data_IF_709001757656
#
_entry.id   IF_709001757656
#
_cell.length_a   1.000
_cell.length_b   1.000
_cell.length_c   1.000
_cell.angle_alpha   90.00
_cell.angle_beta   90.00
_cell.angle_gamma   90.00
#
_symmetry.space_group_name_H-M   'P 1'
#
loop_
_entity.id
_entity.type
_entity.pdbx_description
1 polymer ?
#
# COMPACT_ATOMS: atom_id res chain seq x y z
N UNK A 1 -57.53 12.70 -4.84
CA UNK A 1 -56.91 13.38 -5.47
C UNK A 1 -55.49 12.30 -5.27
N UNK A 2 -54.74 12.52 -6.44
CA UNK A 2 -53.71 11.83 -6.47
C UNK A 2 -52.04 12.51 -5.61
N UNK A 3 -51.33 12.17 -4.47
CA UNK A 3 -50.81 12.49 -4.39
C UNK A 3 -49.47 12.92 -5.06
N UNK A 4 -49.26 14.23 -5.15
CA UNK A 4 -48.31 14.98 -6.23
C UNK A 4 -47.06 14.90 -5.55
N UNK A 5 -45.81 14.52 -5.38
CA UNK A 5 -44.60 14.47 -5.26
C UNK A 5 -44.31 15.88 -5.38
N UNK A 6 -44.30 16.37 -4.63
CA UNK A 6 -43.39 17.85 -4.18
C UNK A 6 -41.87 18.28 -5.12
N UNK A 7 -41.95 19.29 -5.83
CA UNK A 7 -40.94 19.03 -7.75
C UNK A 7 -39.28 19.13 -6.43
N UNK A 8 -39.21 19.25 -5.45
CA UNK A 8 -38.06 19.53 -4.93
C UNK A 8 -38.06 17.80 -3.50
N UNK A 9 -38.71 16.78 -4.16
CA UNK A 9 -38.24 15.38 -3.86
C UNK A 9 -38.27 14.86 -4.93
N UNK A 10 -38.46 15.13 -6.35
CA UNK A 10 -37.87 14.78 -7.95
C UNK A 10 -36.70 15.20 -7.98
N UNK A 11 -35.56 14.49 -7.97
CA UNK A 11 -34.36 14.40 -8.55
C UNK A 11 -33.81 14.32 -9.86
N UNK A 12 -34.31 15.24 -10.53
CA UNK A 12 -34.01 15.14 -12.81
C UNK A 12 -32.35 15.24 -12.95
N UNK A 13 -31.54 15.82 -12.32
CA UNK A 13 -30.29 15.91 -12.71
C UNK A 13 -28.96 15.05 -12.20
N UNK A 14 -29.23 13.81 -10.84
CA UNK A 14 -27.88 13.85 -10.42
C UNK A 14 -27.31 12.41 -10.81
N UNK A 15 -28.19 11.72 -11.55
CA UNK A 15 -28.14 10.26 -11.76
C UNK A 15 -27.19 9.68 -12.95
N UNK A 16 -27.54 10.77 -13.84
CA UNK A 16 -25.86 11.01 -14.89
C UNK A 16 -24.91 11.42 -14.28
N UNK A 17 -25.07 12.20 -13.29
CA UNK A 17 -23.80 12.73 -12.56
C UNK A 17 -22.86 11.33 -12.11
N UNK A 18 -23.56 10.58 -10.97
CA UNK A 18 -23.39 9.54 -10.62
C UNK A 18 -23.04 8.91 -11.08
N UNK A 19 -23.70 8.23 -11.98
CA UNK A 19 -22.95 6.72 -13.10
C UNK A 19 -21.88 7.47 -13.60
N UNK A 20 -21.39 8.81 -14.16
CA UNK A 20 -20.18 9.25 -14.59
C UNK A 20 -18.85 8.77 -13.18
N UNK A 21 -19.81 9.41 -12.13
CA UNK A 21 -18.28 9.30 -11.03
C UNK A 21 -18.15 7.72 -10.52
N UNK A 22 -19.02 6.91 -10.85
CA UNK A 22 -18.98 5.32 -10.36
C UNK A 22 -18.01 4.88 -11.71
N UNK A 23 -18.30 5.20 -13.10
CA UNK A 23 -17.40 4.45 -14.01
C UNK A 23 -16.28 5.23 -13.58
N UNK A 24 -16.09 6.58 -13.69
CA UNK A 24 -14.62 7.29 -13.31
C UNK A 24 -13.91 6.35 -11.97
N UNK A 25 -14.61 5.76 -11.13
CA UNK A 25 -14.37 5.55 -9.76
C UNK A 25 -13.70 3.82 -10.16
N UNK A 26 -14.67 3.28 -11.00
CA UNK A 26 -13.89 2.18 -12.09
C UNK A 26 -12.87 2.06 -12.65
N UNK A 27 -12.57 2.83 -13.30
CA UNK A 27 -11.01 2.98 -14.00
C UNK A 27 -9.78 3.76 -13.19
N UNK A 28 -10.31 4.23 -11.74
CA UNK A 28 -9.52 4.15 -10.60
C UNK A 28 -8.82 3.04 -9.80
N UNK A 29 -10.04 2.29 -9.53
CA UNK A 29 -9.86 1.05 -9.07
C UNK A 29 -9.54 0.33 -9.73
N UNK A 30 -9.07 -0.07 -11.55
CA UNK A 30 -9.22 -1.23 -12.21
C UNK A 30 -7.49 -0.59 -12.40
N UNK A 31 -6.74 0.50 -12.34
CA UNK A 31 -4.98 0.79 -12.34
C UNK A 31 -4.67 0.47 -11.28
N UNK A 32 -5.05 0.49 -9.94
CA UNK A 32 -4.75 0.10 -9.07
C UNK A 32 -4.83 -1.79 -8.97
N UNK A 33 -5.22 -2.17 -9.75
CA UNK A 33 -5.65 -3.61 -10.07
C UNK A 33 -3.94 -4.20 -10.66
N UNK A 34 -3.63 -3.21 -11.68
CA UNK A 34 -2.28 -3.77 -12.25
C UNK A 34 -0.64 -3.97 -11.09
N UNK A 35 -1.07 -2.92 -9.74
CA UNK A 35 0.10 -3.24 -8.88
C UNK A 35 -0.30 -4.74 -8.22
N UNK A 36 -1.11 -5.33 -8.04
CA UNK A 36 -1.25 -7.03 -7.25
C UNK A 36 0.16 -7.49 -7.70
N UNK A 37 0.31 -7.76 -6.37
CA UNK A 37 1.29 -9.01 -6.13
C UNK A 37 2.88 -8.54 -6.37
N UNK A 38 2.72 -7.06 -6.35
CA UNK A 38 4.13 -6.21 -6.29
C UNK A 38 4.84 -5.64 -5.02
N UNK A 39 5.42 -4.89 -4.78
CA UNK A 39 6.11 -4.33 -4.08
C UNK A 39 6.12 -2.15 -4.75
N UNK A 40 5.90 -1.99 -3.44
CA UNK A 40 5.61 -0.47 -3.52
C UNK A 40 7.31 0.14 -2.46
N UNK A 41 7.90 0.90 -3.48
CA UNK A 41 9.12 1.18 -2.79
C UNK A 41 9.33 2.74 -2.51
N UNK A 42 9.93 2.92 -0.92
CA UNK A 42 9.93 4.24 -0.62
C UNK A 42 11.72 4.80 -1.31
N UNK A 43 11.40 6.20 -2.00
CA UNK A 43 12.07 6.54 -2.86
C UNK A 43 12.79 8.04 -2.49
N UNK A 44 14.09 8.65 -2.35
CA UNK A 44 14.34 9.76 -1.64
C UNK A 44 15.18 10.64 -3.03
N UNK A 45 15.46 10.04 -3.66
CA UNK A 45 16.09 10.60 -5.46
C UNK A 45 15.88 9.58 -5.95
N UNK A 46 16.34 10.00 -7.78
CA UNK A 46 16.42 10.16 -8.71
C UNK A 46 17.17 7.99 -9.03
N UNK A 47 18.11 8.37 -8.10
CA UNK A 47 19.46 7.21 -7.75
C UNK A 47 18.30 5.97 -7.61
N UNK A 48 17.98 6.01 -6.21
CA UNK A 48 16.80 5.01 -5.65
C UNK A 48 15.81 4.61 -6.05
N UNK A 49 15.23 5.41 -6.68
CA UNK A 49 14.20 5.33 -8.01
C UNK A 49 14.45 4.16 -9.20
N UNK A 50 15.78 4.41 -9.75
CA UNK A 50 16.32 3.07 -10.61
C UNK A 50 16.89 1.47 -9.99
N UNK A 51 17.39 1.93 -8.92
CA UNK A 51 17.47 0.84 -7.98
C UNK A 51 16.22 0.22 -7.64
N UNK A 52 14.96 0.91 -7.17
CA UNK A 52 14.11 0.01 -6.97
C UNK A 52 13.62 -0.43 -8.18
N UNK A 53 13.22 0.12 -9.43
CA UNK A 53 13.24 -0.28 -10.36
C UNK A 53 13.65 -1.39 -11.32
N UNK A 54 15.00 -1.62 -11.29
CA UNK A 54 15.96 -2.92 -11.33
C UNK A 54 15.47 -3.82 -10.46
N UNK A 55 15.21 -3.97 -9.44
CA UNK A 55 14.59 -4.58 -8.41
C UNK A 55 13.54 -5.49 -8.79
N UNK A 56 12.72 -4.64 -9.24
CA UNK A 56 11.21 -4.67 -9.76
C UNK A 56 10.26 -4.01 -9.03
N UNK A 57 10.67 -3.56 -8.46
CA UNK A 57 9.25 -2.65 -7.86
C UNK A 57 8.04 -2.52 -8.92
N UNK A 58 6.81 -2.98 -8.41
CA UNK A 58 5.99 -2.25 -9.54
C UNK A 58 5.69 -0.65 -9.26
N UNK A 59 6.14 0.27 -8.32
CA UNK A 59 5.80 1.63 -7.91
C UNK A 59 6.52 2.58 -7.37
N UNK A 60 7.23 3.34 -7.35
CA UNK A 60 8.01 4.21 -6.11
C UNK A 60 7.34 5.40 -5.40
N UNK A 61 7.64 5.30 -4.39
CA UNK A 61 6.57 6.37 -3.40
C UNK A 61 7.87 7.19 -3.34
N UNK A 62 7.57 8.57 -3.35
CA UNK A 62 8.64 9.71 -3.76
C UNK A 62 8.26 10.57 -2.29
N UNK A 63 9.21 10.31 -1.61
CA UNK A 63 9.17 11.10 -0.43
C UNK A 63 10.61 12.13 -0.02
N UNK A 64 10.70 13.23 0.42
CA UNK A 64 12.40 14.02 1.14
C UNK A 64 12.92 13.20 2.58
N UNK A 65 11.69 12.94 3.39
CA UNK A 65 12.27 12.66 4.99
C UNK A 65 11.72 10.93 5.11
N UNK A 66 12.24 10.11 4.98
CA UNK A 66 12.43 8.63 6.00
C UNK A 66 10.91 8.63 6.54
N UNK A 67 10.05 7.69 6.90
CA UNK A 67 9.23 8.05 8.06
C UNK A 67 10.03 7.74 9.73
N UNK A 68 10.91 6.85 9.13
CA UNK A 68 12.02 6.63 10.78
C UNK A 68 12.95 8.05 10.85
N UNK A 69 13.42 8.90 9.77
CA UNK A 69 14.31 10.37 10.02
C UNK A 69 12.90 11.10 10.89
N UNK A 70 11.58 10.95 10.30
CA UNK A 70 10.23 12.27 10.45
C UNK A 70 10.37 12.07 12.34
N UNK A 71 10.28 10.82 12.42
CA UNK A 71 10.15 10.28 13.86
C UNK A 71 11.03 10.62 14.62
N UNK A 72 12.58 10.90 14.39
CA UNK A 72 13.84 11.03 15.16
C UNK A 72 14.03 12.31 15.29
N UNK A 73 13.48 13.11 14.45
CA UNK A 73 14.42 14.49 13.71
C UNK A 73 12.66 15.50 14.75
N UNK A 74 11.68 14.67 14.44
CA UNK A 74 10.55 15.64 14.91
C UNK A 74 10.25 16.92 13.80
N UNK A 75 9.14 17.81 14.19
CA UNK A 75 8.86 18.97 13.46
C UNK A 75 7.43 18.55 12.48
N UNK A 76 7.55 19.26 11.25
CA UNK A 76 6.24 19.45 10.54
C UNK A 76 6.59 18.70 9.12
N UNK A 77 6.05 17.68 9.08
CA UNK A 77 6.11 16.81 7.74
C UNK A 77 5.39 17.24 6.74
N UNK A 78 5.55 17.51 5.43
CA UNK A 78 4.53 18.06 4.59
C UNK A 78 4.70 16.96 3.14
N UNK A 79 4.01 17.14 2.05
CA UNK A 79 4.27 17.04 0.97
C UNK A 79 5.79 17.55 -0.02
N UNK A 80 6.41 16.75 -0.67
CA UNK A 80 7.74 17.06 -0.68
C UNK A 80 7.53 18.10 -1.87
N UNK A 81 9.05 18.70 -2.13
CA UNK A 81 8.98 19.33 -3.43
C UNK A 81 8.60 18.80 -4.61
N UNK A 82 7.59 19.19 -5.47
CA UNK A 82 7.57 18.94 -6.57
C UNK A 82 8.44 18.36 -7.73
N UNK A 83 9.89 19.90 -7.43
CA UNK A 83 11.08 19.47 -8.39
C UNK A 83 11.33 18.12 -7.84
N UNK A 84 11.88 18.08 -6.89
CA UNK A 84 12.27 16.22 -6.57
C UNK A 84 10.95 15.10 -6.86
N UNK A 85 10.24 15.75 -7.10
CA UNK A 85 9.05 14.60 -7.54
C UNK A 85 9.22 13.99 -9.22
N UNK A 86 9.78 15.56 -9.78
CA UNK A 86 9.94 15.50 -11.18
C UNK A 86 11.34 14.76 -11.70
N UNK A 87 11.97 14.76 -10.74
CA UNK A 87 13.51 14.42 -11.28
C UNK A 87 13.36 12.74 -10.76
N UNK A 88 12.35 12.12 -9.83
CA UNK A 88 12.02 11.07 -10.11
C UNK A 88 11.49 10.36 -10.80
N UNK A 89 10.16 11.22 -11.10
CA UNK A 89 9.25 10.15 -12.61
C UNK A 89 10.40 10.07 -13.76
N UNK A 90 11.34 11.47 -14.08
CA UNK A 90 12.14 11.07 -15.17
C UNK A 90 13.07 10.00 -15.28
N UNK A 91 13.18 9.52 -14.21
CA UNK A 91 14.27 8.66 -14.06
C UNK A 91 13.84 7.30 -13.90
N UNK A 92 12.49 6.84 -14.26
CA UNK A 92 11.68 5.82 -13.85
C UNK A 92 11.07 5.55 -15.17
N UNK A 93 10.57 4.34 -15.25
CA UNK A 93 9.23 4.15 -15.81
C UNK A 93 7.74 3.17 -15.68
N UNK A 94 8.14 2.95 -14.60
CA UNK A 94 7.44 2.45 -13.10
C UNK A 94 6.40 3.60 -12.63
N UNK A 95 5.24 3.38 -11.81
CA UNK A 95 4.51 4.70 -11.78
C UNK A 95 5.42 5.45 -10.24
N UNK A 96 5.28 6.12 -10.13
CA UNK A 96 5.33 7.29 -9.27
C UNK A 96 4.25 7.72 -8.21
N UNK A 97 4.43 7.21 -6.77
CA UNK A 97 3.29 7.86 -5.86
C UNK A 97 4.21 9.00 -5.04
N UNK A 98 3.11 10.16 -4.12
CA UNK A 98 3.58 10.65 -3.58
C UNK A 98 2.60 11.32 -2.27
N UNK A 99 3.05 11.63 -1.45
CA UNK A 99 2.42 11.79 -0.44
C UNK A 99 1.65 13.48 -0.26
N UNK A 100 0.62 13.42 0.67
CA UNK A 100 0.00 14.53 1.43
C UNK A 100 -0.65 14.28 2.19
N UNK A 101 -0.54 15.58 2.90
CA UNK A 101 -1.26 15.15 4.59
C UNK A 101 -2.78 15.28 5.06
N UNK A 102 -2.99 14.32 5.54
CA UNK A 102 -4.88 14.13 5.72
C UNK A 102 -5.46 15.67 5.60
N UNK A 103 -6.06 15.70 4.75
CA UNK A 103 -7.35 17.06 4.64
C UNK A 103 -6.60 17.92 3.91
N UNK A 104 -5.48 17.47 3.46
CA UNK A 104 -4.71 18.91 2.38
C UNK A 104 -4.94 18.93 0.88
N UNK A 105 -6.44 19.52 0.55
CA UNK A 105 -6.46 19.44 -1.04
C UNK A 105 -5.96 20.01 -2.30
N UNK A 106 -5.28 21.04 -1.39
CA UNK A 106 -4.13 22.06 -2.35
C UNK A 106 -2.93 21.32 -2.74
N UNK A 107 -2.52 20.37 -1.00
CA UNK A 107 -1.52 19.70 -2.06
C UNK A 107 -1.47 18.58 -3.08
N UNK A 108 -2.77 17.94 -3.25
CA UNK A 108 -3.15 16.96 -3.72
C UNK A 108 -2.94 17.86 -5.15
N UNK A 109 -3.97 18.86 -5.13
CA UNK A 109 -3.99 19.77 -6.67
C UNK A 109 -2.63 19.60 -7.15
N UNK A 110 -1.65 20.16 -6.09
CA UNK A 110 -0.45 20.40 -7.06
C UNK A 110 0.10 19.29 -7.70
N UNK A 111 0.11 18.16 -6.91
CA UNK A 111 0.44 16.80 -7.42
C UNK A 111 -0.13 16.10 -8.52
N UNK A 112 -1.37 16.28 -8.44
CA UNK A 112 -2.20 16.27 -9.72
C UNK A 112 -1.79 16.90 -10.87
N UNK A 113 -1.41 18.23 -10.51
CA UNK A 113 -0.92 18.97 -11.57
C UNK A 113 0.85 18.40 -12.37
N UNK A 114 1.69 18.13 -11.25
CA UNK A 114 2.62 17.56 -12.33
C UNK A 114 2.11 16.19 -12.23
N UNK A 115 1.37 15.89 -12.55
CA UNK A 115 0.94 14.57 -13.43
C UNK A 115 1.58 13.38 -12.70
N UNK A 116 1.29 12.75 -11.05
CA UNK A 116 1.56 11.97 -9.94
C UNK A 116 0.39 10.67 -10.52
N UNK A 117 1.34 9.57 -10.74
CA UNK A 117 0.55 8.46 -11.05
C UNK A 117 -0.76 8.06 -9.87
N UNK A 118 0.16 8.25 -8.36
CA UNK A 118 -1.00 7.97 -7.18
C UNK A 118 -0.80 8.78 -5.84
N UNK A 119 -1.90 9.42 -5.55
CA UNK A 119 -1.45 10.26 -4.09
C UNK A 119 -2.03 9.57 -2.69
N UNK A 120 -0.98 9.05 -2.29
CA UNK A 120 -1.14 8.66 -0.78
C UNK A 120 -1.61 9.94 0.48
N UNK A 121 -2.73 9.69 0.60
CA UNK A 121 -3.47 10.53 1.73
C UNK A 121 -2.75 9.82 3.18
N UNK A 122 -1.09 10.57 3.91
CA UNK A 122 -0.50 9.55 4.29
C UNK A 122 -0.85 9.98 5.83
N UNK A 123 -1.24 9.20 6.65
CA UNK A 123 -1.47 9.96 8.24
C UNK A 123 0.60 9.60 8.79
N UNK A 124 1.40 9.54 8.13
CA UNK A 124 2.52 9.55 8.32
C UNK A 124 3.02 10.93 8.28
N UNK A 125 2.64 11.62 7.67
CA UNK A 125 2.61 13.43 7.71
C UNK A 125 2.06 13.78 8.66
N UNK A 126 2.88 15.09 8.95
CA UNK A 126 1.41 15.53 10.28
C UNK A 126 0.25 16.45 9.09
N UNK A 127 -1.41 15.93 9.94
CA UNK A 127 -2.58 16.22 9.41
C UNK A 127 -2.15 17.84 9.10
N UNK A 128 -3.67 18.14 8.14
CA UNK A 128 -3.61 19.35 8.05
C UNK A 128 -4.62 19.79 8.14
N UNK A 129 -6.16 18.96 8.49
CA UNK A 129 -7.26 18.80 9.16
C UNK A 129 -7.43 17.34 9.58
N UNK A 130 -7.68 17.56 10.68
CA UNK A 130 -7.64 16.46 12.06
C UNK A 130 -9.10 15.57 12.06
N UNK A 131 -10.05 16.53 11.25
CA UNK A 131 -11.63 15.91 10.94
C UNK A 131 -12.04 15.23 9.99
N UNK A 132 -11.24 16.38 8.84
CA UNK A 132 -11.66 16.13 7.06
C UNK A 132 -10.51 15.33 7.05
N UNK A 133 -11.11 13.95 5.50
CA UNK A 133 -9.57 14.21 4.62
C UNK A 133 -10.39 14.51 3.55
N UNK A 134 -9.43 14.62 2.76
CA UNK A 134 -9.30 14.94 1.03
C UNK A 134 -10.69 14.08 0.41
N UNK A 135 -11.69 15.30 -0.21
CA UNK A 135 -12.51 14.52 -1.12
C UNK A 135 -11.74 14.13 -2.53
N UNK A 136 -11.94 12.92 -2.44
CA UNK A 136 -11.45 12.34 -3.47
C UNK A 136 -11.28 11.76 -4.99
N UNK A 137 -13.30 11.93 -5.16
CA UNK A 137 -14.12 11.99 -5.82
C UNK A 137 -13.74 13.02 -7.06
N UNK A 138 -13.37 14.62 -6.13
CA UNK A 138 -12.84 15.75 -7.19
C UNK A 138 -11.60 16.02 -7.62
N UNK A 139 -10.63 14.35 -7.48
CA UNK A 139 -9.31 14.26 -8.43
C UNK A 139 -9.73 13.08 -9.44
N UNK A 140 -8.66 13.30 -10.82
CA UNK A 140 -8.57 12.39 -11.63
C UNK A 140 -7.95 11.54 -11.04
N UNK A 141 -6.43 11.29 -10.80
CA UNK A 141 -5.90 10.81 -9.83
C UNK A 141 -6.15 9.91 -9.21
N UNK A 142 -6.01 9.07 -8.82
CA UNK A 142 -6.17 7.40 -7.75
C UNK A 142 -5.37 7.68 -6.51
N UNK A 143 -6.38 7.12 -5.30
CA UNK A 143 -5.91 7.39 -4.21
C UNK A 143 -5.27 6.70 -3.42
N UNK A 144 -4.46 6.34 -2.37
CA UNK A 144 -4.08 5.30 -1.27
C UNK A 144 -4.56 6.43 0.03
N UNK A 145 -4.98 5.60 0.50
CA UNK A 145 -5.10 5.80 1.74
C UNK A 145 -5.33 4.50 2.98
N UNK A 146 -4.89 4.95 4.58
CA UNK A 146 -4.75 4.15 5.45
C UNK A 146 -5.59 3.78 5.95
N UNK A 147 -5.92 2.01 6.66
CA UNK A 147 -6.74 1.74 7.55
C UNK A 147 -6.18 0.63 8.30
N UNK A 148 -6.82 1.05 9.63
CA UNK A 148 -6.68 -0.18 10.77
C UNK A 148 -7.91 -1.11 10.91
N UNK A 149 -8.49 -1.00 10.32
CA UNK A 149 -9.81 -1.31 10.04
C UNK A 149 -11.31 -1.83 9.50
N UNK A 150 -12.15 -2.71 9.17
CA UNK A 150 -12.92 -2.81 7.92
C UNK A 150 -13.68 -1.13 8.25
N UNK A 151 -14.62 -0.51 8.96
CA UNK A 151 -15.00 0.76 9.36
C UNK A 151 -13.86 1.96 8.64
N UNK A 152 -13.27 2.05 9.27
CA UNK A 152 -12.21 3.04 8.53
C UNK A 152 -11.88 2.46 6.81
N UNK A 153 -11.81 1.57 6.46
CA UNK A 153 -11.40 1.38 5.05
C UNK A 153 -12.16 1.57 4.32
N UNK A 154 -13.44 1.05 4.84
CA UNK A 154 -14.95 1.73 4.16
C UNK A 154 -14.86 3.14 4.08
N UNK A 155 -14.78 3.70 5.04
CA UNK A 155 -14.97 5.33 5.23
C UNK A 155 -13.79 6.28 3.57
N UNK A 156 -12.66 5.62 3.39
CA UNK A 156 -11.67 6.56 2.83
C UNK A 156 -12.12 5.96 1.57
N UNK A 157 -12.87 4.29 1.33
CA UNK A 157 -13.24 4.01 -0.42
C UNK A 157 -14.30 5.28 -1.03
N UNK A 158 -15.64 5.30 0.51
CA UNK A 158 -16.17 6.28 0.05
C UNK A 158 -16.25 7.35 -0.21
N UNK A 159 -15.23 7.67 0.31
CA UNK A 159 -14.22 9.05 0.14
C UNK A 159 -13.74 9.31 -1.00
N UNK A 160 -13.79 7.94 -2.07
CA UNK A 160 -13.19 7.67 -3.33
C UNK A 160 -11.79 7.24 -3.53
N UNK A 161 -10.87 6.32 -2.34
CA UNK A 161 -9.94 6.27 -2.40
C UNK A 161 -10.17 4.92 -3.21
N UNK A 162 -9.40 4.45 -4.25
CA UNK A 162 -8.75 3.78 -4.89
C UNK A 162 -8.12 2.47 -4.72
N UNK A 163 -7.30 3.23 -3.72
CA UNK A 163 -6.29 1.44 -3.31
C UNK A 163 -6.54 2.14 -1.32
N UNK A 164 -6.21 0.90 -1.02
CA UNK A 164 -6.18 0.69 0.52
C UNK A 164 -4.89 0.26 0.44
N UNK A 165 -4.44 0.65 2.12
CA UNK A 165 -3.15 -0.04 2.88
C UNK A 165 -3.17 0.00 4.24
N UNK A 166 -2.49 -0.94 5.20
CA UNK A 166 -2.02 -0.76 6.68
C UNK A 166 -1.64 0.05 6.94
N UNK A 167 -2.30 0.99 8.26
CA UNK A 167 -1.19 1.96 8.55
C UNK A 167 0.17 1.18 8.78
N UNK A 168 0.25 0.17 10.30
CA UNK A 168 0.90 -0.53 10.49
C UNK A 168 2.27 0.68 11.69
N UNK A 169 2.55 0.62 11.75
CA UNK A 169 3.74 1.23 12.59
C UNK A 169 5.06 1.78 11.30
N UNK A 170 5.07 2.61 10.48
CA UNK A 170 5.92 3.50 9.73
C UNK A 170 7.32 3.39 10.75
N UNK A 171 8.23 2.96 10.17
CA UNK A 171 9.54 3.84 10.47
C UNK A 171 10.23 2.85 11.70
N UNK A 172 9.78 1.62 12.15
CA UNK A 172 10.20 1.01 13.63
C UNK A 172 10.84 -0.18 13.04
N UNK A 173 10.41 -0.68 12.11
CA UNK A 173 11.15 -2.23 11.24
C UNK A 173 9.82 -3.10 12.21
N UNK A 174 8.89 -2.66 12.65
CA UNK A 174 8.39 -4.28 13.53
C UNK A 174 6.88 -4.08 12.76
N UNK A 175 6.59 -5.52 12.01
CA UNK A 175 5.75 -5.71 11.53
C UNK A 175 3.93 -6.63 12.40
N UNK A 176 4.29 -6.02 13.69
CA UNK A 176 3.33 -6.46 14.76
C UNK A 176 1.92 -5.57 14.48
N UNK A 177 2.16 -4.40 14.12
CA UNK A 177 0.76 -3.31 14.22
C UNK A 177 0.45 -3.65 12.72
N UNK A 178 1.00 -3.91 11.49
CA UNK A 178 0.96 -4.46 10.15
C UNK A 178 -0.14 -5.88 9.91
N UNK A 179 0.26 -6.73 11.04
CA UNK A 179 -0.26 -7.74 11.13
C UNK A 179 -1.73 -7.75 12.09
N UNK A 180 -1.82 -6.72 12.79
CA UNK A 180 -2.64 -6.65 13.51
C UNK A 180 -4.14 -6.10 12.94
N UNK A 181 -3.48 -5.01 11.87
CA UNK A 181 -4.33 -4.86 11.07
C UNK A 181 -4.72 -5.34 10.10
N UNK A 182 -4.13 -6.21 9.11
CA UNK A 182 -4.67 -6.73 8.41
C UNK A 182 -5.57 -8.45 9.10
N UNK A 183 -5.15 -9.05 10.10
CA UNK A 183 -5.86 -9.35 10.63
C UNK A 183 -7.31 -8.91 11.06
N UNK A 184 -7.23 -8.09 11.77
CA UNK A 184 -8.52 -7.15 12.02
C UNK A 184 -9.40 -6.80 11.07
N UNK A 185 -8.82 -6.25 9.72
CA UNK A 185 -9.67 -6.19 8.58
C UNK A 185 -10.11 -7.21 7.90
N UNK A 186 -9.25 -8.54 8.00
CA UNK A 186 -10.22 -9.52 7.34
C UNK A 186 -11.08 -10.61 8.04
N UNK A 187 -10.68 -10.24 9.53
CA UNK A 187 -11.83 -10.91 10.72
C UNK A 187 -12.97 -10.41 10.51
N UNK A 188 -13.06 -8.99 10.29
CA UNK A 188 -14.07 -8.49 10.04
C UNK A 188 -14.96 -8.44 9.00
N UNK A 189 -13.96 -8.41 7.62
CA UNK A 189 -15.10 -9.18 6.16
C UNK A 189 -15.50 -10.48 6.69
N UNK A 190 -14.70 -11.31 6.99
CA UNK A 190 -15.50 -12.94 7.26
C UNK A 190 -16.82 -12.80 8.28
N UNK A 191 -16.80 -11.83 9.46
CA UNK A 191 -17.65 -12.21 10.02
C UNK A 191 -19.06 -10.96 9.28
N UNK A 192 -18.68 -10.02 8.30
CA UNK A 192 -19.68 -9.61 7.71
C UNK A 192 -20.50 -10.63 6.99
N UNK A 193 -19.60 -11.13 6.58
CA UNK A 193 -20.03 -12.74 4.88
C UNK A 193 -20.74 -13.69 5.58
N UNK A 194 -20.76 -13.59 6.94
CA UNK A 194 -21.82 -14.68 6.93
C UNK A 194 -23.15 -14.24 8.09
N UNK A 195 -23.12 -12.93 8.27
CA UNK A 195 -24.19 -11.91 9.04
C UNK A 195 -25.41 -11.89 7.82
N UNK A 196 -26.91 -12.10 8.56
CA UNK A 196 -27.99 -11.67 7.37
C UNK A 196 -27.76 -10.67 7.16
N UNK A 197 -28.68 -10.19 6.00
CA UNK A 197 -29.30 -8.68 5.88
C UNK A 197 -29.66 -7.61 6.75
N UNK A 198 -30.31 -7.83 7.30
CA UNK A 198 -31.04 -7.24 8.73
C UNK A 198 -29.99 -7.14 10.15
N UNK A 199 -28.86 -8.11 9.90
CA UNK A 199 -27.39 -7.88 10.90
C UNK A 199 -26.44 -7.02 10.34
N UNK A 200 -26.67 -6.83 9.00
CA UNK A 200 -25.67 -6.32 8.52
C UNK A 200 -25.72 -4.37 8.53
N UNK A 201 -27.11 -4.54 8.98
CA UNK A 201 -27.24 -2.39 9.31
C UNK A 201 -27.05 -1.95 10.85
N UNK A 202 -26.81 -3.20 11.52
CA UNK A 202 -26.00 -3.08 12.86
C UNK A 202 -24.87 -3.29 12.58
N UNK A 203 -24.39 -3.88 12.15
CA UNK A 203 -22.69 -3.91 12.24
C UNK A 203 -22.35 -2.52 10.99
N UNK A 204 -23.04 -2.20 10.34
CA UNK A 204 -22.91 -0.99 9.74
C UNK A 204 -22.47 0.23 10.55
N UNK A 205 -23.51 0.32 11.53
CA UNK A 205 -23.77 1.14 12.70
C UNK A 205 -22.84 1.36 12.98
N UNK A 206 -22.16 0.50 13.63
CA UNK A 206 -21.34 -0.43 15.36
C UNK A 206 -19.76 0.35 14.44
N UNK A 207 -19.87 -0.48 13.03
CA UNK A 207 -17.90 0.15 12.79
C UNK A 207 -18.22 1.54 12.16
N UNK A 208 -18.99 2.34 11.92
CA UNK A 208 -19.73 3.59 11.18
C UNK A 208 -19.11 3.91 9.47
N UNK A 209 -19.48 2.26 9.20
CA UNK A 209 -19.12 2.34 7.84
C UNK A 209 -20.66 2.23 6.82
N UNK A 210 -20.53 2.70 5.64
CA UNK A 210 -21.66 2.86 4.51
C UNK A 210 -22.35 1.65 4.35
N UNK A 211 -23.44 1.18 4.74
CA UNK A 211 -24.00 0.15 4.38
C UNK A 211 -24.09 -0.56 2.90
N UNK A 212 -24.38 -0.06 1.55
CA UNK A 212 -24.07 -0.10 0.45
C UNK A 212 -22.54 -1.14 0.22
N UNK A 213 -21.27 -0.38 0.75
CA UNK A 213 -20.35 -0.43 0.39
C UNK A 213 -19.75 -1.79 1.58
N UNK A 214 -20.05 -2.47 2.81
CA UNK A 214 -20.12 -3.36 3.72
C UNK A 214 -20.55 -4.43 3.09
N UNK A 215 -22.27 -4.31 2.62
CA UNK A 215 -22.88 -4.98 1.86
C UNK A 215 -22.09 -5.73 0.53
N UNK A 216 -21.57 -4.88 -0.19
CA UNK A 216 -20.94 -5.36 -1.59
C UNK A 216 -19.62 -6.43 -0.80
N UNK A 217 -19.11 -5.59 0.62
CA UNK A 217 -17.58 -6.41 0.87
C UNK A 217 -18.26 -7.46 1.03
N UNK A 218 -18.70 -7.80 2.19
CA UNK A 218 -19.77 -9.11 2.53
C UNK A 218 -19.86 -9.86 1.55
N UNK A 219 -20.24 -9.66 0.33
CA UNK A 219 -20.84 -10.53 -1.04
C UNK A 219 -19.67 -10.77 -1.64
N UNK A 220 -18.84 -10.31 -1.63
CA UNK A 220 -17.22 -10.28 -2.32
C UNK A 220 -16.48 -11.02 -1.83
N UNK A 221 -16.20 -11.07 -0.11
CA UNK A 221 -15.26 -11.59 0.73
C UNK A 221 -14.11 -11.12 1.21
N UNK A 222 -14.17 -9.61 0.40
CA UNK A 222 -12.76 -8.88 0.29
C UNK A 222 -13.31 -7.35 -0.11
N UNK A 223 -12.20 -6.45 -0.02
CA UNK A 223 -12.60 -4.84 -0.12
C UNK A 223 -12.62 -5.20 -2.01
N UNK A 224 -13.46 -3.90 -2.35
CA UNK A 224 -13.78 -3.48 -3.66
C UNK A 224 -12.54 -2.92 -4.14
N UNK A 225 -11.84 -2.96 -3.41
CA UNK A 225 -10.65 -2.28 -3.92
C UNK A 225 -9.22 -2.85 -3.44
N UNK A 226 -7.88 -2.87 -4.24
CA UNK A 226 -6.68 -2.88 -3.72
C UNK A 226 -6.45 -3.30 -2.56
N UNK A 227 -5.75 -3.83 -1.81
CA UNK A 227 -5.48 -4.00 -0.51
C UNK A 227 -4.10 -4.68 0.36
N UNK A 228 -2.92 -3.17 0.47
CA UNK A 228 -1.52 -3.06 0.72
C UNK A 228 -0.95 -3.55 1.97
N UNK A 229 -0.13 -4.32 2.41
CA UNK A 229 0.44 -4.26 3.95
C UNK A 229 1.67 -2.70 3.43
N UNK A 230 1.60 -1.70 4.36
CA UNK A 230 2.09 -1.36 4.83
C UNK A 230 2.97 -0.69 6.45
N UNK A 231 4.07 -0.14 7.00
CA UNK A 231 4.25 -0.19 7.98
C UNK A 231 5.12 -1.34 8.85
N UNK A 232 6.25 -1.19 9.21
CA UNK A 232 7.19 -2.00 9.84
C UNK A 232 7.47 -3.71 9.13
N UNK A 233 7.07 -3.61 7.53
CA UNK A 233 7.81 -4.61 6.53
C UNK A 233 9.29 -4.32 6.57
N UNK A 234 10.04 -5.15 7.36
CA UNK A 234 11.41 -4.96 7.38
C UNK A 234 12.05 -5.62 6.68
N UNK A 235 11.56 -7.24 6.16
CA UNK A 235 12.59 -8.47 5.92
C UNK A 235 11.07 -9.17 4.58
N UNK A 236 12.08 -10.04 3.80
CA UNK A 236 11.00 -10.96 3.12
C UNK A 236 10.74 -12.07 3.62
N UNK A 237 10.70 -12.37 4.78
CA UNK A 237 9.84 -13.03 6.13
C UNK A 237 8.57 -12.31 6.12
N UNK A 238 8.45 -10.72 6.62
CA UNK A 238 7.37 -10.02 6.94
C UNK A 238 6.89 -9.81 5.73
N UNK A 239 7.61 -9.81 4.52
CA UNK A 239 6.56 -9.21 3.23
C UNK A 239 5.58 -10.46 2.95
N UNK A 240 5.99 -11.88 3.27
CA UNK A 240 6.01 -13.27 2.48
C UNK A 240 4.72 -13.59 3.48
N UNK A 241 4.97 -13.40 4.66
CA UNK A 241 3.71 -13.15 5.95
C UNK A 241 2.83 -12.50 5.73
N UNK A 242 2.80 -11.01 5.25
CA UNK A 242 1.46 -10.54 4.53
C UNK A 242 0.91 -10.96 3.33
N UNK A 243 1.87 -10.82 2.49
CA UNK A 243 1.45 -12.01 1.40
C UNK A 243 0.20 -13.21 1.37
N UNK A 244 0.92 -13.92 2.55
CA UNK A 244 0.30 -15.28 3.28
C UNK A 244 -1.13 -15.30 3.66
N UNK A 245 -1.35 -13.67 5.16
CA UNK A 245 -2.35 -12.63 5.57
C UNK A 245 -3.68 -12.95 4.82
N UNK A 246 -3.04 -12.44 3.19
CA UNK A 246 -4.48 -12.03 1.85
C UNK A 246 -4.05 -10.93 1.46
N UNK A 247 -3.38 -9.81 1.59
CA UNK A 247 -2.77 -9.11 1.58
C UNK A 247 -2.58 -8.87 -0.38
N UNK A 248 -3.03 -7.82 -1.10
CA UNK A 248 -2.46 -7.99 -2.37
C UNK A 248 -1.14 -7.71 -2.77
N UNK A 249 -0.75 -7.00 -1.96
CA UNK A 249 0.96 -6.37 -1.93
C UNK A 249 1.97 -5.59 -1.20
N UNK A 250 2.80 -5.43 -1.52
CA UNK A 250 3.60 -5.11 0.45
C UNK A 250 4.06 -3.32 -0.35
N UNK A 251 4.28 -2.62 0.84
CA UNK A 251 4.91 -1.19 0.71
C UNK A 251 6.24 -1.36 1.59
N UNK A 252 7.34 -1.08 1.23
CA UNK A 252 8.70 -1.85 1.78
C UNK A 252 9.41 -0.25 2.18
N UNK A 253 10.44 0.69 2.59
CA UNK A 253 11.26 1.57 3.21
C UNK A 253 12.54 1.28 2.73
N UNK A 254 13.27 1.72 1.71
CA UNK A 254 14.47 1.47 1.35
C UNK A 254 15.85 1.73 2.47
N UNK A 255 14.98 2.43 3.47
CA UNK A 255 16.43 2.58 4.80
C UNK A 255 16.82 1.98 5.35
N UNK A 256 15.98 0.67 5.48
CA UNK A 256 16.95 -0.53 6.21
C UNK A 256 17.98 -1.07 5.51
N UNK A 257 17.98 -1.28 3.96
CA UNK A 257 18.42 -2.09 3.24
C UNK A 257 19.42 -1.48 2.07
N UNK A 258 19.43 0.19 2.44
CA UNK A 258 20.57 0.46 2.45
C UNK A 258 21.97 0.44 3.02
N UNK A 259 22.01 -0.13 3.88
CA UNK A 259 23.38 -0.41 4.67
C UNK A 259 24.20 -1.58 4.26
N UNK A 260 23.63 -2.16 3.79
CA UNK A 260 23.91 -3.73 3.14
C UNK A 260 24.51 -3.77 1.54
N UNK A 261 26.20 -4.22 1.79
CA UNK A 261 26.65 -4.51 0.47
C UNK A 261 26.38 -5.25 -0.43
N UNK A 262 24.82 -5.84 -1.17
CA UNK A 262 24.22 -6.48 -1.85
C UNK A 262 22.97 -6.67 -2.33
N UNK A 263 22.71 -5.19 -2.08
CA UNK A 263 21.40 -4.50 -2.94
C UNK A 263 20.52 -5.35 -3.97
N UNK A 264 20.88 -5.49 -5.15
CA UNK A 264 20.26 -5.68 -5.99
C UNK A 264 19.51 -7.66 -5.77
N UNK A 265 20.40 -8.15 -4.86
CA UNK A 265 19.97 -9.60 -5.20
C UNK A 265 18.86 -9.52 -3.44
N UNK A 266 18.70 -8.87 -2.58
CA UNK A 266 18.22 -8.51 -1.64
C UNK A 266 16.75 -8.18 -1.85
N UNK A 267 16.92 -7.18 -3.18
CA UNK A 267 15.40 -6.28 -3.42
C UNK A 267 15.18 -7.16 -4.80
N UNK A 268 15.84 -8.04 -5.31
CA UNK A 268 15.10 -9.10 -6.80
C UNK A 268 14.61 -10.13 -5.96
N UNK A 269 15.07 -10.46 -4.28
CA UNK A 269 14.74 -11.43 -3.54
C UNK A 269 13.23 -11.32 -2.86
N UNK A 270 13.25 -9.66 -2.07
CA UNK A 270 11.92 -9.25 -1.85
C UNK A 270 10.78 -9.26 -2.56
N UNK A 271 11.22 -8.62 -4.10
CA UNK A 271 10.06 -8.65 -5.31
C UNK A 271 9.32 -9.80 -5.65
N UNK A 272 10.42 -11.32 -5.25
CA UNK A 272 10.09 -12.91 -5.05
C UNK A 272 9.55 -13.52 -4.17
N UNK A 273 9.02 -12.86 -2.78
CA UNK A 273 9.05 -13.55 -2.47
C UNK A 273 7.25 -13.19 -1.78
N UNK A 274 6.66 -12.44 -2.88
CA UNK A 274 5.35 -12.06 -2.66
C UNK A 274 4.85 -13.30 -3.32
N UNK A 275 5.63 -14.66 -3.99
CA UNK A 275 5.07 -15.62 -4.24
C UNK A 275 5.05 -16.16 -3.14
N UNK A 276 3.99 -17.46 -3.19
CA UNK A 276 3.54 -18.42 -1.82
C UNK A 276 4.03 -19.34 -1.96
N UNK A 277 6.13 -19.23 -1.89
CA UNK A 277 6.67 -20.22 -1.89
C UNK A 277 7.25 -20.35 -0.94
N UNK A 278 7.48 -21.41 -0.03
CA UNK A 278 8.41 -21.72 1.19
C UNK A 278 9.97 -21.71 0.87
N UNK A 279 10.27 -22.83 -0.12
CA UNK A 279 11.52 -22.72 -0.63
C UNK A 279 12.21 -21.53 -1.03
N UNK A 280 11.47 -20.52 -2.26
CA UNK A 280 11.87 -19.41 -2.30
C UNK A 280 12.20 -18.70 -1.32
N UNK A 281 10.93 -18.59 -0.34
CA UNK A 281 11.77 -17.30 0.93
C UNK A 281 12.73 -17.91 1.46
N UNK A 282 12.80 -19.02 1.93
CA UNK A 282 13.99 -19.49 2.62
C UNK A 282 15.55 -19.58 1.86
N UNK A 283 15.38 -20.03 0.69
CA UNK A 283 16.48 -19.15 -0.04
C UNK A 283 16.79 -17.80 -0.37
N UNK A 284 15.73 -17.19 -0.36
CA UNK A 284 15.91 -15.70 0.25
C UNK A 284 16.53 -14.73 1.13
N UNK A 285 15.90 -15.98 2.57
CA UNK A 285 16.55 -15.87 4.08
C UNK A 285 18.01 -15.99 4.18
N UNK A 286 18.18 -17.09 3.42
CA UNK A 286 19.80 -17.42 3.62
C UNK A 286 20.69 -16.37 2.97
N UNK A 287 20.38 -15.52 2.47
CA UNK A 287 21.26 -14.77 1.70
C UNK A 287 21.80 -13.81 2.68
N UNK A 288 23.34 -13.43 2.60
CA UNK A 288 23.87 -12.68 3.38
C UNK A 288 23.57 -11.16 3.14
N UNK A 289 22.78 -10.74 2.58
CA UNK A 289 22.06 -9.65 2.59
C UNK A 289 21.28 -9.19 3.16
N UNK A 290 20.52 -10.30 3.65
CA UNK A 290 19.50 -10.64 4.42
C UNK A 290 19.31 -10.06 5.80
N UNK A 291 20.77 -9.97 6.14
CA UNK A 291 21.23 -9.81 7.78
C UNK A 291 21.23 -8.14 7.60
N UNK A 292 20.30 -7.33 8.75
CA UNK A 292 20.47 -6.82 9.56
C UNK A 292 21.79 -6.55 10.28
N UNK A 293 22.52 -5.58 9.60
CA UNK A 293 24.30 -5.73 10.58
C UNK A 293 23.93 -5.96 11.97
N UNK A 294 24.40 -7.45 12.10
CA UNK A 294 25.56 -7.96 13.40
C UNK A 294 26.58 -7.11 13.14
N UNK A 295 26.48 -5.30 13.80
CA UNK A 295 28.08 -5.23 14.06
C UNK A 295 28.21 -5.85 15.53
N UNK A 296 30.11 -6.75 15.23
CA UNK A 296 30.30 -7.79 16.09
C UNK A 296 29.71 -8.76 15.72
N UNK A 297 30.05 -9.86 15.43
CA UNK A 297 30.69 -11.45 16.21
C UNK A 297 31.35 -12.19 14.91
N UNK A 298 32.59 -12.07 15.32
CA UNK A 298 33.72 -13.18 14.44
C UNK A 298 33.72 -13.26 13.08
N UNK A 299 35.18 -12.98 12.78
CA UNK A 299 36.17 -13.30 12.15
C UNK A 299 36.61 -15.16 12.23
N UNK A 300 36.34 -15.49 10.89
CA UNK A 300 37.06 -17.37 10.53
C UNK A 300 35.50 -17.61 10.92
N UNK A 301 34.91 -18.51 9.82
CA UNK A 301 34.98 -20.10 9.89
C UNK A 301 34.36 -20.39 8.55
N UNK A 302 34.86 -21.00 7.92
CA UNK A 302 34.60 -22.40 6.58
C UNK A 302 34.71 -21.37 5.39
N UNK A 303 35.50 -21.26 5.01
CA UNK A 303 36.20 -21.06 3.12
C UNK A 303 36.12 -23.09 3.33
N UNK A 304 35.54 -23.07 1.82
CA UNK A 304 35.60 -24.86 1.38
C UNK A 304 34.38 -25.73 2.04
N UNK A 305 33.38 -25.81 1.48
CA UNK A 305 33.29 -27.35 1.02
C UNK A 305 32.18 -27.29 -0.96
N UNK A 306 32.60 -27.46 -1.31
CA UNK A 306 32.19 -28.42 -2.43
C UNK A 306 31.37 -27.83 -3.42
N UNK A 307 31.51 -27.63 -4.40
CA UNK A 307 30.53 -28.00 -6.24
C UNK A 307 30.10 -29.21 -5.37
N UNK A 308 28.90 -29.13 -6.46
CA UNK A 308 27.96 -30.08 -6.96
C UNK A 308 27.04 -29.94 -8.57
N UNK A 309 28.26 -29.87 -9.41
CA UNK A 309 27.60 -29.70 -11.05
C UNK A 309 26.44 -31.05 -11.33
N UNK A 310 25.99 -30.69 -12.04
CA UNK A 310 24.74 -31.86 -12.59
C UNK A 310 25.21 -32.12 -14.08
N UNK A 311 25.70 -33.43 -13.86
CA UNK A 311 26.03 -34.14 -15.77
C UNK A 311 25.47 -35.38 -15.73
N UNK A 312 24.91 -35.62 -15.90
CA UNK A 312 24.10 -37.14 -16.07
C UNK A 312 24.61 -37.77 -17.54
N UNK A 313 25.46 -38.81 -17.70
CA UNK A 313 25.26 -40.06 -18.80
C UNK A 313 25.62 -41.18 -18.54
N UNK A 314 24.58 -42.58 -18.50
CA UNK A 314 24.93 -43.84 -19.05
C UNK A 314 25.51 -44.60 -18.62
N UNK A 315 24.97 -45.87 -17.39
CA UNK A 315 25.05 -46.83 -18.03
C UNK A 315 25.91 -48.20 -18.02
N UNK A 316 25.93 -49.23 -17.90
CA UNK A 316 24.52 -50.05 -16.77
C UNK A 316 25.33 -50.24 -15.47
#
# INVERSE_FOLDING_TARGET
MPFNTPANLTAHDDAAAEQKRAQEFTLKAGLAQNLKGGVIMDVINAEQARIAEEAGAVAVMALERVPADIRKDGGVARMSDPKMIKEIQAAVTIPVMAKVRIGHPVEAQILQHIGIDYIDESEVLTPADDVHHIDKHAFKVPYVCGCRNLGEALRRINEGAAMIRTKGEAGTGNVVEAVRHARQLFQDIRRAQTMTPDELYNFAKEIGAPYDLLKQTAKLGRLPVVTFSAGGVATPADAALMMQLGMDGVRLSLFNIVVASGWLRHFRLLASTTTRNPTRTYRCALSPSCSVPRALVFFLIFRCSLAVEFSSRATP
#
